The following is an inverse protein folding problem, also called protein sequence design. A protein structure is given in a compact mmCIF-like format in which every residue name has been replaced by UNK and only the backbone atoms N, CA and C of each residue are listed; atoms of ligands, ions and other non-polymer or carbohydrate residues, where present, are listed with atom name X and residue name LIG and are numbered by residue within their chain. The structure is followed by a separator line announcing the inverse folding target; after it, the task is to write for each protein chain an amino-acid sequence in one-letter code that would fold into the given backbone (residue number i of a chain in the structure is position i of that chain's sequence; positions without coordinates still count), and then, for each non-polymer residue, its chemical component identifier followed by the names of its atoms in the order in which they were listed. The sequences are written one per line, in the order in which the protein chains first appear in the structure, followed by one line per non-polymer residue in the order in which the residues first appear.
data_IF_072271405901
#
_entry.id   IF_072271405901
#
_cell.length_a   1.000
_cell.length_b   1.000
_cell.length_c   1.000
_cell.angle_alpha   90.00
_cell.angle_beta   90.00
_cell.angle_gamma   90.00
#
_symmetry.space_group_name_H-M   'P 1'
#
loop_
_entity.id
_entity.type
_entity.pdbx_description
1 polymer ?
#
# COMPACT_ATOMS: atom_id res chain seq x y z
N UNK A 1 13.29 29.48 -9.78
CA UNK A 1 14.71 30.19 -9.92
C UNK A 1 15.75 29.33 -9.62
N UNK A 2 16.81 28.32 -9.68
CA UNK A 2 17.38 27.51 -8.86
C UNK A 2 18.45 28.39 -8.93
N UNK A 3 18.63 28.63 -7.76
CA UNK A 3 19.48 29.60 -7.19
C UNK A 3 21.26 29.01 -7.88
N UNK A 4 22.14 29.41 -8.40
CA UNK A 4 22.92 28.82 -8.97
C UNK A 4 24.16 28.41 -7.39
N UNK A 5 24.35 27.22 -7.53
CA UNK A 5 25.45 26.79 -6.32
C UNK A 5 24.43 25.29 -5.48
N UNK A 6 23.30 24.89 -5.89
CA UNK A 6 22.75 24.21 -5.35
C UNK A 6 22.78 22.98 -6.01
N UNK A 7 23.44 22.35 -5.56
CA UNK A 7 23.39 20.58 -6.67
C UNK A 7 21.94 19.97 -6.01
N UNK A 8 20.83 20.14 -7.22
CA UNK A 8 19.98 19.51 -7.26
C UNK A 8 19.72 18.27 -7.31
N UNK A 9 19.92 16.61 -6.33
CA UNK A 9 19.77 15.44 -6.90
C UNK A 9 18.52 15.01 -7.16
N UNK A 10 17.42 15.14 -8.26
CA UNK A 10 16.51 14.60 -9.00
C UNK A 10 16.46 13.48 -8.48
N UNK A 11 16.06 13.09 -7.25
CA UNK A 11 15.46 11.40 -7.59
C UNK A 11 14.47 11.54 -8.68
N UNK A 12 14.56 10.95 -10.01
CA UNK A 12 14.18 10.48 -10.72
C UNK A 12 13.32 9.23 -10.40
N UNK A 13 12.41 9.23 -9.87
CA UNK A 13 10.93 8.06 -9.92
C UNK A 13 10.97 7.96 -10.86
N UNK A 14 11.51 7.00 -12.41
CA UNK A 14 10.98 6.83 -13.41
C UNK A 14 10.72 6.07 -13.23
N UNK A 15 9.21 5.90 -13.07
CA UNK A 15 8.42 4.30 -13.47
C UNK A 15 8.55 3.51 -14.56
N UNK A 16 9.80 4.02 -15.65
CA UNK A 16 9.90 3.26 -16.96
C UNK A 16 11.03 2.65 -16.94
N UNK A 17 12.35 2.65 -15.96
CA UNK A 17 13.36 2.10 -16.55
C UNK A 17 13.45 1.29 -15.91
N UNK A 18 14.18 0.20 -17.12
CA UNK A 18 14.85 -1.33 -16.47
C UNK A 18 16.20 -0.47 -15.97
N UNK A 19 16.30 0.23 -14.89
CA UNK A 19 17.38 0.77 -14.80
C UNK A 19 18.85 0.04 -14.39
N UNK A 20 19.75 0.69 -14.46
CA UNK A 20 21.06 -0.25 -14.20
C UNK A 20 21.12 -0.60 -12.74
N UNK A 21 21.17 -2.06 -12.79
CA UNK A 21 21.41 -2.72 -11.70
C UNK A 21 21.75 -2.27 -10.62
N UNK A 22 21.05 -1.96 -9.16
CA UNK A 22 21.38 -1.30 -8.33
C UNK A 22 23.05 -1.50 -7.94
N UNK A 23 23.76 -0.97 -7.63
CA UNK A 23 24.56 -1.38 -7.10
C UNK A 23 24.85 -2.57 -6.06
N UNK A 24 26.15 -3.73 -6.08
CA UNK A 24 25.27 -4.80 -4.74
C UNK A 24 25.30 -4.03 -3.69
N UNK A 25 24.43 -4.10 -3.01
CA UNK A 25 24.12 -4.30 -1.79
C UNK A 25 25.53 -4.30 -0.97
N UNK A 26 25.60 -3.70 -0.26
CA UNK A 26 26.82 -3.94 0.72
C UNK A 26 26.56 -5.02 1.64
N UNK A 27 27.79 -6.15 1.90
CA UNK A 27 27.64 -7.17 2.35
C UNK A 27 27.01 -7.42 3.95
N UNK A 28 26.72 -5.82 4.76
CA UNK A 28 26.30 -5.58 5.79
C UNK A 28 24.86 -5.44 5.53
N UNK A 29 24.47 -4.98 4.57
CA UNK A 29 22.82 -5.00 4.40
C UNK A 29 22.27 -5.93 3.69
N UNK A 30 22.49 -6.69 3.12
CA UNK A 30 22.64 -8.75 2.90
C UNK A 30 22.65 -9.06 4.16
N UNK A 31 23.38 -8.97 5.42
CA UNK A 31 23.14 -9.42 6.57
C UNK A 31 22.15 -8.99 7.31
N UNK A 32 21.42 -8.03 7.16
CA UNK A 32 20.44 -7.32 7.57
C UNK A 32 19.28 -7.82 6.81
N UNK A 33 19.13 -7.85 5.82
CA UNK A 33 18.02 -8.71 5.16
C UNK A 33 17.88 -9.94 5.26
N UNK A 34 18.68 -10.78 4.99
CA UNK A 34 18.93 -12.24 6.00
C UNK A 34 17.99 -12.30 7.22
N UNK A 35 18.48 -11.82 8.58
CA UNK A 35 18.17 -11.67 9.18
C UNK A 35 16.53 -11.74 9.64
N UNK A 36 16.31 -10.17 8.52
CA UNK A 36 14.63 -9.64 8.59
C UNK A 36 13.87 -10.70 7.00
N UNK A 37 14.12 -11.20 6.80
CA UNK A 37 13.33 -12.18 5.82
C UNK A 37 12.25 -12.12 6.00
N UNK A 38 11.61 -12.42 7.03
CA UNK A 38 10.27 -12.76 7.82
C UNK A 38 9.59 -11.47 7.43
N UNK A 39 9.53 -10.44 7.56
CA UNK A 39 9.34 -9.16 6.93
C UNK A 39 8.99 -9.14 5.61
N UNK A 40 9.78 -9.90 4.57
CA UNK A 40 9.64 -9.76 3.55
C UNK A 40 9.43 -11.12 2.61
N UNK A 41 8.60 -11.75 2.67
CA UNK A 41 7.30 -13.10 2.41
C UNK A 41 7.55 -12.80 1.01
N UNK A 42 7.31 -13.58 0.67
CA UNK A 42 7.00 -14.43 -1.04
C UNK A 42 5.75 -14.36 -1.27
N UNK A 43 4.77 -14.05 -0.07
CA UNK A 43 3.00 -13.57 -0.22
C UNK A 43 2.81 -13.47 1.26
N UNK A 44 1.62 -12.33 1.17
CA UNK A 44 0.79 -12.01 2.73
C UNK A 44 0.70 -12.83 3.35
N UNK A 45 0.80 -13.18 4.60
CA UNK A 45 0.06 -14.36 5.36
C UNK A 45 -1.07 -15.05 5.42
N UNK A 46 -1.65 -16.24 5.38
CA UNK A 46 -3.16 -16.85 5.58
C UNK A 46 -3.82 -16.20 6.68
N UNK A 47 -5.11 -15.09 6.51
CA UNK A 47 -5.59 -14.62 7.84
C UNK A 47 -5.61 -13.27 7.45
N UNK A 48 -6.29 -12.40 8.22
CA UNK A 48 -6.57 -11.25 8.64
C UNK A 48 -5.52 -10.64 8.78
N UNK A 49 -5.43 -9.52 9.06
CA UNK A 49 -4.29 -8.25 9.63
C UNK A 49 -4.29 -8.33 11.20
N UNK A 50 -3.49 -8.00 11.66
CA UNK A 50 -3.70 -7.94 13.20
C UNK A 50 -4.78 -6.39 13.39
N UNK A 51 -5.47 -6.71 14.33
CA UNK A 51 -6.82 -5.68 14.88
C UNK A 51 -5.76 -4.77 15.35
N UNK A 52 -5.92 -3.36 14.64
CA UNK A 52 -5.22 -2.26 15.20
C UNK A 52 -6.47 -1.52 16.15
N UNK A 53 -6.52 -0.14 16.62
CA UNK A 53 -7.52 0.67 17.22
C UNK A 53 -7.26 1.79 16.00
N UNK A 54 -7.13 1.67 14.48
CA UNK A 54 -7.70 2.50 13.88
C UNK A 54 -7.76 1.70 12.48
N UNK A 55 -9.05 0.26 12.61
CA UNK A 55 -9.12 -0.30 11.73
C UNK A 55 -10.35 0.65 10.66
N UNK A 56 -9.73 0.41 8.87
CA UNK A 56 -10.79 1.14 8.07
C UNK A 56 -12.31 1.83 8.25
N UNK A 57 -12.57 3.01 8.46
CA UNK A 57 -14.34 3.28 8.27
C UNK A 57 -14.58 4.05 7.67
N UNK A 58 -15.70 3.48 6.59
CA UNK A 58 -15.82 4.07 5.61
C UNK A 58 -17.42 5.44 5.97
N UNK A 59 -17.16 6.24 6.53
CA UNK A 59 -18.22 6.87 6.83
C UNK A 59 -19.01 7.60 5.26
N UNK A 60 -20.26 7.65 5.58
CA UNK A 60 -21.33 8.05 4.51
C UNK A 60 -22.00 9.41 4.86
N UNK A 61 -22.18 10.31 3.72
CA UNK A 61 -23.05 11.27 4.11
C UNK A 61 -24.09 11.00 4.34
N UNK A 62 -25.30 11.67 5.28
CA UNK A 62 -26.62 11.42 5.41
C UNK A 62 -27.42 11.32 4.17
N UNK A 63 -28.23 9.92 4.34
CA UNK A 63 -29.25 9.46 3.78
C UNK A 63 -28.22 8.77 2.32
N UNK A 64 -27.54 8.15 2.68
CA UNK A 64 -26.64 7.83 1.25
C UNK A 64 -27.38 6.34 1.51
N UNK A 65 -28.28 6.00 0.29
CA UNK A 65 -28.80 4.52 0.04
C UNK A 65 -27.65 3.57 -0.70
N UNK A 66 -27.88 2.66 -0.63
CA UNK A 66 -26.85 1.39 -0.80
C UNK A 66 -26.59 1.44 -2.72
N UNK A 67 -25.33 1.78 -3.13
CA UNK A 67 -25.65 2.21 -4.89
C UNK A 67 -25.38 0.59 -5.14
N UNK A 68 -25.85 0.16 -6.46
CA UNK A 68 -25.83 -1.37 -6.65
C UNK A 68 -25.44 -0.89 -8.72
N UNK A 69 -24.44 -1.50 -9.43
CA UNK A 69 -24.25 -1.26 -10.55
C UNK A 69 -24.22 -2.39 -11.34
N UNK A 70 -24.86 -2.24 -12.51
CA UNK A 70 -24.76 -3.34 -13.60
C UNK A 70 -22.84 -4.10 -13.61
N UNK A 71 -22.79 -5.20 -14.03
CA UNK A 71 -21.48 -6.16 -14.22
C UNK A 71 -20.84 -5.57 -15.17
N UNK A 72 -19.42 -5.01 -15.66
CA UNK A 72 -18.88 -4.56 -17.03
C UNK A 72 -18.72 -6.10 -17.70
N UNK A 73 -18.56 -5.82 -19.10
CA UNK A 73 -17.88 -7.09 -19.87
C UNK A 73 -16.87 -7.59 -19.66
N UNK A 74 -16.12 -8.95 -19.28
CA UNK A 74 -14.77 -9.58 -19.51
C UNK A 74 -14.48 -10.07 -20.23
N UNK A 75 -13.54 -10.03 -20.85
CA UNK A 75 -13.29 -10.88 -22.13
C UNK A 75 -12.82 -12.58 -21.53
N UNK A 76 -12.55 -13.49 -22.46
CA UNK A 76 -12.12 -14.96 -21.99
C UNK A 76 -10.93 -14.54 -21.27
N UNK A 77 -9.28 -14.00 -20.90
CA UNK A 77 -8.91 -14.26 -20.70
C UNK A 77 -8.74 -13.50 -19.15
N UNK A 78 -9.37 -12.00 -18.57
CA UNK A 78 -9.88 -11.37 -17.81
C UNK A 78 -10.93 -12.53 -17.00
N UNK A 79 -11.66 -13.02 -17.43
CA UNK A 79 -12.68 -14.01 -16.81
C UNK A 79 -11.58 -15.39 -15.99
N UNK A 80 -10.82 -16.00 -16.97
CA UNK A 80 -10.03 -17.04 -16.24
C UNK A 80 -9.05 -16.71 -15.06
N UNK A 81 -8.09 -15.19 -15.17
CA UNK A 81 -7.66 -14.63 -14.19
C UNK A 81 -8.81 -13.93 -12.91
N UNK A 82 -10.04 -13.90 -13.50
CA UNK A 82 -10.93 -13.18 -12.58
C UNK A 82 -11.05 -14.50 -11.25
N UNK A 83 -10.96 -16.05 -12.32
CA UNK A 83 -11.18 -17.04 -10.95
C UNK A 83 -9.74 -17.23 -10.17
N UNK A 84 -8.86 -16.97 -10.76
CA UNK A 84 -7.54 -17.54 -10.15
C UNK A 84 -7.85 -16.23 -8.64
N UNK A 85 -8.31 -14.90 -9.21
CA UNK A 85 -7.56 -13.61 -8.27
C UNK A 85 -8.89 -13.88 -6.90
N UNK A 86 -10.18 -14.02 -7.23
CA UNK A 86 -10.67 -14.83 -6.40
C UNK A 86 -10.38 -15.62 -5.47
N UNK A 87 -9.96 -16.91 -5.78
CA UNK A 87 -9.68 -17.84 -5.13
C UNK A 87 -8.75 -17.48 -4.12
N UNK A 88 -7.29 -17.01 -4.91
CA UNK A 88 -6.23 -16.45 -3.68
C UNK A 88 -7.02 -15.29 -2.90
N UNK A 89 -7.71 -14.64 -3.18
CA UNK A 89 -8.54 -13.79 -2.09
C UNK A 89 -9.26 -14.33 -1.24
N UNK A 90 -9.86 -15.38 -1.66
CA UNK A 90 -10.66 -15.84 -0.40
C UNK A 90 -9.40 -17.21 0.11
N UNK A 91 -8.80 -17.87 -0.21
CA UNK A 91 -8.19 -18.59 0.42
C UNK A 91 -7.50 -17.60 1.78
N UNK A 92 -6.72 -16.47 1.49
CA UNK A 92 -6.30 -15.85 2.48
C UNK A 92 -7.36 -14.87 3.31
N UNK A 93 -8.51 -15.15 3.54
CA UNK A 93 -9.52 -14.33 4.04
C UNK A 93 -9.92 -13.22 4.08
N UNK A 94 -9.09 -12.62 2.49
CA UNK A 94 -9.37 -10.76 2.39
C UNK A 94 -10.66 -10.43 1.72
N UNK A 95 -11.44 -11.48 1.03
CA UNK A 95 -12.75 -11.11 0.74
C UNK A 95 -13.61 -12.75 1.50
N UNK A 96 -15.20 -12.23 1.41
CA UNK A 96 -15.90 -13.42 1.48
C UNK A 96 -17.25 -12.93 0.69
N UNK A 97 -17.95 -14.36 0.93
CA UNK A 97 -19.48 -14.16 0.02
C UNK A 97 -20.22 -13.18 0.98
N UNK A 98 -21.46 -12.58 -0.44
CA UNK A 98 -21.80 -11.24 0.41
C UNK A 98 -23.25 -11.55 0.32
N UNK A 99 -24.12 -11.10 1.12
CA UNK A 99 -25.30 -10.62 1.03
C UNK A 99 -25.80 -8.78 0.83
N UNK A 100 -24.96 -7.99 1.03
CA UNK A 100 -24.79 -6.70 1.27
C UNK A 100 -25.88 -6.06 -0.15
N UNK A 101 -26.63 -5.00 0.35
CA UNK A 101 -27.64 -4.48 -0.58
C UNK A 101 -26.47 -3.45 -1.28
N UNK A 102 -25.23 -3.54 -1.30
CA UNK A 102 -24.26 -2.76 -1.95
C UNK A 102 -23.68 -3.66 -3.15
N UNK A 103 -23.24 -3.04 -4.21
CA UNK A 103 -22.69 -4.22 -5.58
C UNK A 103 -21.90 -2.57 -6.06
N UNK A 104 -20.64 -2.92 -6.58
CA UNK A 104 -19.85 -2.11 -7.08
C UNK A 104 -19.19 -3.04 -8.41
N UNK A 105 -19.33 -2.92 -9.50
CA UNK A 105 -18.86 -3.89 -10.72
C UNK A 105 -17.21 -4.30 -10.69
N UNK A 106 -16.56 -4.72 -11.23
CA UNK A 106 -15.12 -5.05 -11.26
C UNK A 106 -14.82 -4.36 -13.18
N UNK A 107 -13.51 -4.18 -12.51
CA UNK A 107 -12.75 -4.29 -13.47
C UNK A 107 -11.16 -4.84 -14.03
N UNK A 108 -10.22 -5.00 -15.11
CA UNK A 108 -9.13 -5.45 -15.11
C UNK A 108 -8.37 -4.51 -15.57
N UNK A 109 -7.16 -3.74 -14.89
CA UNK A 109 -6.28 -2.90 -15.57
C UNK A 109 -4.83 -4.28 -15.85
N UNK A 110 -4.57 -3.61 -16.90
CA UNK A 110 -3.23 -4.14 -17.03
C UNK A 110 -1.88 -3.76 -15.97
N UNK A 111 -1.20 -4.69 -15.36
CA UNK A 111 0.01 -4.43 -15.17
C UNK A 111 1.31 -4.20 -16.39
N UNK A 112 2.27 -3.58 -15.81
CA UNK A 112 3.67 -3.11 -16.68
C UNK A 112 4.56 -4.24 -16.75
N UNK A 113 3.96 -5.86 -16.22
CA UNK A 113 5.01 -6.89 -16.13
C UNK A 113 4.26 -7.73 -17.44
N UNK A 114 2.55 -7.04 -17.70
CA UNK A 114 1.96 -7.65 -18.89
C UNK A 114 0.51 -8.44 -18.17
N UNK A 115 0.38 -8.61 -16.75
CA UNK A 115 -0.66 -9.41 -15.79
C UNK A 115 -2.11 -8.63 -16.01
N UNK A 116 -2.82 -8.98 -15.36
CA UNK A 116 -3.87 -8.17 -15.31
C UNK A 116 -3.92 -8.06 -13.11
N UNK A 117 -4.45 -6.74 -13.22
CA UNK A 117 -5.07 -6.38 -11.51
C UNK A 117 -6.46 -6.69 -11.49
N UNK A 118 -6.80 -7.45 -10.75
CA UNK A 118 -8.45 -7.19 -10.16
C UNK A 118 -8.96 -5.75 -9.58
N UNK A 119 -9.38 -5.01 -10.17
CA UNK A 119 -9.89 -3.84 -9.59
C UNK A 119 -11.80 -3.65 -9.19
N UNK A 120 -11.56 -2.79 -8.40
CA UNK A 120 -13.28 -2.98 -7.96
C UNK A 120 -13.30 -1.30 -8.42
N UNK A 121 -14.52 -0.85 -9.10
CA UNK A 121 -15.22 0.14 -9.72
C UNK A 121 -15.61 1.07 -8.27
N UNK A 122 -14.98 1.79 -7.47
CA UNK A 122 -15.75 2.28 -6.00
C UNK A 122 -16.21 4.02 -6.54
N UNK A 123 -16.05 4.15 -7.43
CA UNK A 123 -16.63 5.74 -7.88
C UNK A 123 -17.72 5.96 -7.41
N UNK A 124 -18.81 5.36 -7.21
CA UNK A 124 -20.07 5.51 -6.86
C UNK A 124 -19.98 5.37 -5.53
N UNK A 125 -19.50 4.54 -5.13
CA UNK A 125 -19.17 4.88 -3.41
C UNK A 125 -18.37 5.68 -3.22
N UNK A 126 -17.48 5.83 -3.75
CA UNK A 126 -16.34 6.81 -3.35
C UNK A 126 -17.20 8.83 -3.24
N UNK A 127 -18.25 8.74 -4.23
CA UNK A 127 -19.26 10.11 -4.04
C UNK A 127 -20.00 10.40 -3.20
N UNK A 128 -20.36 9.26 -1.91
CA UNK A 128 -21.40 8.96 -1.02
C UNK A 128 -20.30 9.10 0.36
N UNK A 129 -19.05 9.11 0.18
CA UNK A 129 -18.20 8.98 1.16
C UNK A 129 -17.49 9.99 1.55
N UNK A 130 -17.63 10.13 3.16
CA UNK A 130 -17.33 11.56 3.87
C UNK A 130 -15.56 11.52 3.13
N UNK A 131 -15.36 12.71 2.81
CA UNK A 131 -13.77 12.69 2.46
C UNK A 131 -13.27 13.34 4.07
N UNK A 132 -12.07 12.31 4.37
CA UNK A 132 -11.14 12.38 5.07
C UNK A 132 -10.14 13.62 4.34
N UNK A 133 -9.81 14.83 5.61
CA UNK A 133 -8.97 15.74 5.32
C UNK A 133 -7.56 15.34 6.13
N UNK A 134 -7.14 14.32 6.05
CA UNK A 134 -5.68 14.23 6.53
C UNK A 134 -4.24 14.59 5.72
N UNK A 135 -3.55 15.43 6.33
CA UNK A 135 -2.71 16.04 5.72
C UNK A 135 -1.39 15.22 4.62
N UNK A 136 -1.06 15.44 3.70
CA UNK A 136 0.22 14.54 2.72
C UNK A 136 1.19 15.27 2.69
N UNK A 137 2.44 14.88 3.34
CA UNK A 137 3.55 16.01 3.35
C UNK A 137 3.91 16.77 1.69
N UNK A 138 4.05 17.77 1.72
CA UNK A 138 4.55 18.75 0.66
C UNK A 138 5.89 18.42 0.07
N UNK A 139 6.05 18.14 -0.91
CA UNK A 139 7.11 18.12 -1.41
C UNK A 139 8.07 18.39 -1.52
N UNK A 140 8.25 19.95 -1.13
CA UNK A 140 9.47 20.51 -0.68
C UNK A 140 9.51 20.42 0.80
N UNK A 141 9.00 19.92 1.73
CA UNK A 141 9.29 19.93 3.12
C UNK A 141 9.89 18.09 3.17
N UNK A 142 9.65 17.98 2.16
CA UNK A 142 10.50 16.42 2.28
C UNK A 142 11.80 16.37 1.28
N UNK A 143 12.12 16.91 0.89
CA UNK A 143 13.42 17.70 0.13
C UNK A 143 14.04 18.60 1.24
N UNK A 144 13.19 19.54 1.84
CA UNK A 144 14.92 19.90 2.97
C UNK A 144 15.11 18.95 4.09
N UNK A 145 13.90 17.60 4.29
CA UNK A 145 14.65 17.06 5.25
C UNK A 145 15.63 16.18 4.69
N UNK A 146 15.58 15.74 3.17
CA UNK A 146 16.72 15.35 2.95
C UNK A 146 17.86 15.92 3.11
N UNK A 147 18.36 17.25 3.13
CA UNK A 147 19.72 17.98 2.82
C UNK A 147 20.55 17.19 4.24
N UNK A 148 21.83 16.86 3.21
CA UNK A 148 22.88 16.17 4.04
C UNK A 148 22.84 14.83 4.38
N UNK A 149 21.77 14.18 3.78
CA UNK A 149 21.92 12.88 3.87
C UNK A 149 22.62 11.96 2.66
N UNK A 150 23.04 11.25 2.45
CA UNK A 150 24.06 10.24 1.50
C UNK A 150 23.90 8.79 1.30
N UNK A 151 22.92 8.70 1.89
CA UNK A 151 22.71 7.45 2.26
C UNK A 151 21.20 6.42 1.79
N UNK A 152 20.39 6.05 1.28
CA UNK A 152 18.93 6.03 1.03
C UNK A 152 18.30 4.44 1.08
N UNK A 153 17.28 4.28 1.59
CA UNK A 153 16.73 2.86 1.24
C UNK A 153 15.48 3.56 1.19
N UNK A 154 14.49 2.39 0.33
CA UNK A 154 13.03 2.71 -0.30
C UNK A 154 12.49 1.25 0.43
N UNK A 155 11.32 1.00 0.80
CA UNK A 155 10.71 -0.12 1.18
C UNK A 155 9.35 0.72 0.38
N UNK A 156 8.98 -0.87 -0.16
CA UNK A 156 7.73 -0.87 -0.80
C UNK A 156 6.54 -1.77 0.01
N UNK A 157 5.36 -1.80 0.71
CA UNK A 157 5.16 -2.97 0.97
C UNK A 157 4.23 -3.64 -0.06
N UNK A 158 4.49 -4.86 0.40
CA UNK A 158 3.25 -5.87 -0.10
C UNK A 158 1.88 -5.33 -0.13
N UNK A 159 1.19 -4.95 -1.19
CA UNK A 159 -0.02 -4.74 -1.24
C UNK A 159 -0.48 -4.24 0.26
N UNK A 160 0.20 -3.07 0.47
CA UNK A 160 0.38 -2.22 1.54
C UNK A 160 -1.56 -2.21 2.35
N UNK A 161 -2.63 -1.73 1.77
CA UNK A 161 -3.64 -1.32 1.68
C UNK A 161 -4.68 -2.96 2.21
N UNK A 162 -4.18 -3.80 2.08
CA UNK A 162 -4.86 -5.25 2.50
C UNK A 162 -4.21 -5.29 3.55
N UNK A 163 -2.88 -4.81 4.29
CA UNK A 163 -2.80 -5.12 5.18
C UNK A 163 -3.11 -4.19 6.86
N UNK A 164 -4.42 -3.68 6.40
CA UNK A 164 -5.32 -2.76 7.36
C UNK A 164 -6.62 -3.69 7.02
N UNK A 165 -7.13 -4.11 8.68
CA UNK A 165 -8.69 -4.37 8.55
C UNK A 165 -9.56 -3.49 8.04
N UNK A 166 -10.81 -3.76 7.65
CA UNK A 166 -12.18 -2.87 7.84
C UNK A 166 -12.72 -3.14 9.01
N UNK A 167 -13.60 -2.20 9.39
CA UNK A 167 -14.17 -1.90 10.30
C UNK A 167 -15.33 -2.58 10.25
N UNK A 168 -16.04 -3.68 11.17
CA UNK A 168 -17.45 -4.13 10.58
C UNK A 168 -18.49 -4.04 9.95
N UNK A 169 -18.91 -2.48 10.14
CA UNK A 169 -19.39 -1.92 9.51
C UNK A 169 -19.41 -0.98 8.05
N UNK A 170 -18.10 -1.41 7.84
CA UNK A 170 -17.61 -0.79 6.36
C UNK A 170 -17.29 -2.32 5.81
N UNK A 171 -16.96 -3.35 6.09
CA UNK A 171 -17.10 -4.45 5.00
C UNK A 171 -18.83 -4.36 4.27
N UNK A 172 -20.03 -4.53 4.34
CA UNK A 172 -21.00 -4.54 3.51
C UNK A 172 -20.68 -3.53 2.05
N UNK A 173 -20.03 -2.75 2.50
CA UNK A 173 -20.42 -1.31 1.90
C UNK A 173 -19.36 -1.47 0.78
N UNK A 174 -18.21 -1.91 0.51
CA UNK A 174 -17.46 -2.64 -0.27
C UNK A 174 -17.66 -3.84 -1.03
N UNK A 175 -18.79 -4.58 -1.30
CA UNK A 175 -19.38 -5.13 -1.82
C UNK A 175 -19.44 -5.13 -3.18
N UNK A 176 -18.72 -6.26 -4.30
CA UNK A 176 -18.45 -6.17 -5.55
C UNK A 176 -19.41 -7.67 -6.22
N UNK A 177 -19.46 -7.29 -7.44
CA UNK A 177 -20.18 -8.03 -7.88
C UNK A 177 -19.20 -8.50 -9.25
N UNK A 178 -19.82 -10.08 -9.45
CA UNK A 178 -19.24 -11.03 -10.31
C UNK A 178 -19.72 -11.71 -10.90
N UNK A 179 -19.38 -12.70 -12.32
CA UNK A 179 -20.15 -13.24 -12.56
C UNK A 179 -20.40 -14.82 -11.49
N UNK A 180 -19.61 -14.88 -10.79
CA UNK A 180 -19.65 -15.70 -9.38
C UNK A 180 -20.42 -15.51 -8.67
N UNK A 181 -20.72 -14.59 -8.14
CA UNK A 181 -21.68 -13.97 -7.14
C UNK A 181 -21.22 -12.68 -6.50
N UNK A 182 -21.77 -12.15 -5.13
CA UNK A 182 -21.48 -11.21 -4.66
C UNK A 182 -20.56 -11.50 -3.52
N UNK A 183 -19.37 -10.90 -3.43
CA UNK A 183 -18.37 -10.64 -2.72
C UNK A 183 -18.00 -9.38 -1.74
N UNK A 184 -17.29 -9.48 -0.46
CA UNK A 184 -17.30 -8.47 -0.13
C UNK A 184 -15.81 -8.50 1.04
N UNK A 185 -14.74 -6.87 0.87
CA UNK A 185 -13.28 -7.42 1.53
C UNK A 185 -13.62 -7.38 3.04
N UNK A 186 -12.85 -7.34 3.86
CA UNK A 186 -12.74 -7.89 4.99
C UNK A 186 -11.15 -7.00 5.48
N UNK A 187 -10.70 -6.77 4.30
CA UNK A 187 -9.14 -6.06 4.90
C UNK A 187 -9.47 -4.49 3.11
N UNK A 188 -8.95 -3.45 3.63
CA UNK A 188 -8.89 -2.38 2.94
C UNK A 188 -8.90 -2.35 1.55
N UNK A 189 -10.01 -2.88 0.40
CA UNK A 189 -8.87 -2.87 -0.93
C UNK A 189 -8.43 -1.52 -1.90
N UNK A 190 -8.05 -1.43 -2.69
CA UNK A 190 -7.69 -0.06 -3.57
C UNK A 190 -8.78 0.06 -3.74
N UNK A 191 -9.09 1.59 -4.40
CA UNK A 191 -9.89 1.91 -5.18
C UNK A 191 -10.77 3.26 -3.87
N UNK A 192 -10.76 3.15 -2.69
CA UNK A 192 -11.09 3.65 -1.75
C UNK A 192 -11.24 5.09 -1.50
N UNK A 193 -11.83 5.95 -2.03
CA UNK A 193 -11.24 7.24 -1.70
C UNK A 193 -10.34 8.27 -0.56
N UNK A 194 -10.88 7.50 0.92
CA UNK A 194 -9.84 7.51 2.10
C UNK A 194 -8.91 6.07 2.52
N UNK A 195 -8.76 5.43 1.22
CA UNK A 195 -7.28 4.24 1.60
C UNK A 195 -6.38 5.14 1.81
N UNK A 196 -5.51 6.36 1.07
CA UNK A 196 -4.49 6.85 1.34
C UNK A 196 -4.32 7.23 2.30
N UNK A 197 -4.98 8.22 3.02
CA UNK A 197 -4.91 9.07 4.11
C UNK A 197 -5.14 7.91 5.49
N UNK A 198 -6.05 7.20 5.25
CA UNK A 198 -5.50 5.91 6.47
C UNK A 198 -4.13 5.16 6.88
N UNK A 199 -3.89 4.99 5.44
CA UNK A 199 -2.56 4.16 5.27
C UNK A 199 -1.64 5.04 5.96
N UNK A 200 -1.17 6.18 5.33
CA UNK A 200 -0.25 7.33 5.94
C UNK A 200 -0.30 7.50 7.88
N UNK A 201 -2.23 7.58 7.99
CA UNK A 201 -2.02 7.68 9.75
C UNK A 201 -1.56 6.25 10.10
N UNK A 202 -1.57 5.15 9.87
CA UNK A 202 -0.91 3.88 9.89
C UNK A 202 0.28 3.87 9.89
N UNK A 203 1.11 4.88 9.14
CA UNK A 203 2.72 4.99 8.72
C UNK A 203 2.93 5.76 10.12
N UNK A 204 2.32 6.76 9.98
CA UNK A 204 2.54 7.94 10.91
C UNK A 204 2.59 6.99 12.34
N UNK A 205 1.52 6.26 13.15
CA UNK A 205 1.92 6.25 14.08
C UNK A 205 2.91 4.80 14.49
N UNK A 206 2.98 4.31 13.52
CA UNK A 206 4.14 2.82 13.51
C UNK A 206 5.60 3.41 13.07
N UNK A 207 5.87 4.54 13.01
CA UNK A 207 7.16 5.28 12.57
C UNK A 207 7.02 6.36 13.28
N UNK A 208 6.78 7.05 13.99
CA UNK A 208 6.31 8.05 15.18
C UNK A 208 7.82 8.52 15.56
N UNK A 209 8.38 7.88 16.03
CA UNK A 209 9.39 8.12 16.81
C UNK A 209 10.46 7.95 15.67
N UNK A 210 10.59 7.77 14.41
CA UNK A 210 11.57 7.89 13.09
C UNK A 210 11.08 9.05 12.43
N UNK A 211 10.03 9.20 12.00
CA UNK A 211 9.83 10.53 11.39
C UNK A 211 10.37 12.04 11.69
N UNK A 212 10.59 12.66 10.88
CA UNK A 212 11.81 13.66 10.59
C UNK A 212 12.95 13.68 11.16
N UNK A 213 13.18 12.34 11.58
CA UNK A 213 14.47 11.79 11.54
C UNK A 213 15.44 11.59 10.97
N UNK A 214 15.41 10.30 10.16
CA UNK A 214 15.42 9.40 9.50
C UNK A 214 14.11 8.70 8.55
N UNK A 215 13.56 9.02 8.74
CA UNK A 215 12.56 7.96 8.07
C UNK A 215 11.36 8.99 7.45
N UNK A 216 10.84 8.94 6.31
CA UNK A 216 9.97 9.83 5.39
C UNK A 216 8.64 8.60 5.00
N UNK A 217 7.26 9.33 5.12
CA UNK A 217 6.63 8.16 4.50
C UNK A 217 5.77 9.18 3.45
N UNK A 218 5.74 8.58 2.44
CA UNK A 218 5.08 9.49 1.01
C UNK A 218 4.39 7.98 0.15
N UNK A 219 2.87 8.05 0.76
CA UNK A 219 1.28 7.15 0.22
C UNK A 219 1.90 5.66 0.81
N UNK A 220 2.31 5.16 0.06
CA UNK A 220 3.00 3.61 -0.14
C UNK A 220 4.23 3.43 0.17
N UNK A 221 5.11 4.03 0.17
CA UNK A 221 6.34 4.35 0.15
C UNK A 221 7.07 4.73 1.36
N UNK A 222 8.23 3.84 2.21
CA UNK A 222 9.00 4.07 3.48
C UNK A 222 10.22 4.42 3.42
N UNK A 223 10.28 5.81 2.82
CA UNK A 223 12.29 6.25 2.37
C UNK A 223 12.81 6.19 3.54
N UNK A 224 14.07 5.74 4.11
CA UNK A 224 15.24 5.74 4.91
C UNK A 224 16.00 6.38 4.78
N UNK A 225 16.82 7.35 4.94
CA UNK A 225 17.50 8.55 4.89
C UNK A 225 19.36 8.48 6.26
N UNK A 226 20.27 8.65 6.05
CA UNK A 226 21.29 8.76 6.41
C UNK A 226 22.49 9.49 6.44
N UNK A 227 23.00 10.38 6.85
CA UNK A 227 23.81 10.72 6.22
C UNK A 227 25.46 10.00 6.31
N UNK A 228 25.31 9.20 7.44
CA UNK A 228 26.49 7.71 7.50
C UNK A 228 25.82 6.61 7.26
N UNK A 229 26.88 5.34 6.37
CA UNK A 229 26.48 4.71 6.70
C UNK A 229 26.28 3.56 7.71
N UNK A 230 27.17 4.25 9.05
CA UNK A 230 26.84 3.50 10.15
C UNK A 230 25.70 3.63 10.69
N UNK A 231 24.79 4.97 10.68
CA UNK A 231 24.26 5.09 11.01
C UNK A 231 22.73 4.61 9.76
N UNK A 232 22.83 4.69 8.78
CA UNK A 232 22.33 3.92 7.93
C UNK A 232 21.63 2.84 8.34
N UNK A 233 22.88 1.42 8.24
CA UNK A 233 22.38 0.19 8.89
C UNK A 233 21.65 0.38 10.63
N UNK A 234 21.92 0.70 11.32
CA UNK A 234 21.09 1.32 12.40
C UNK A 234 19.63 1.63 12.19
N UNK A 235 19.35 2.90 11.30
CA UNK A 235 18.07 3.16 11.27
C UNK A 235 17.47 2.09 10.24
N UNK A 236 17.71 1.11 8.77
CA UNK A 236 17.34 0.09 8.47
C UNK A 236 17.23 -0.82 9.61
N UNK A 237 17.79 -1.37 10.37
CA UNK A 237 17.19 -2.32 11.35
C UNK A 237 15.82 -2.03 11.58
N UNK A 238 16.43 -0.58 12.38
CA UNK A 238 15.03 -0.47 13.51
C UNK A 238 13.96 -0.14 12.60
N UNK A 239 13.38 -0.11 11.26
CA UNK A 239 12.34 0.22 10.42
C UNK A 239 12.18 -1.42 10.26
N UNK A 240 13.09 -1.72 9.76
CA UNK A 240 12.64 -3.23 9.86
C UNK A 240 12.23 -4.16 11.23
N UNK A 241 12.63 -3.53 12.58
CA UNK A 241 11.81 -4.13 13.63
C UNK A 241 10.66 -3.79 14.10
N UNK A 242 10.34 -2.17 13.45
CA UNK A 242 8.78 -1.27 13.88
C UNK A 242 8.24 -2.56 12.91
N UNK A 243 8.23 -2.72 11.54
CA UNK A 243 7.68 -3.37 10.59
C UNK A 243 7.32 -4.80 11.02
N UNK A 244 8.16 -5.72 11.43
CA UNK A 244 7.97 -6.85 12.42
C UNK A 244 7.32 -6.73 13.55
N UNK A 245 7.45 -6.04 14.11
CA UNK A 245 6.82 -5.67 15.52
C UNK A 245 5.06 -5.74 15.32
N UNK A 246 5.19 -4.90 14.34
CA UNK A 246 3.53 -4.68 13.64
C UNK A 246 2.77 -5.38 12.29
N UNK A 247 3.76 -6.28 12.51
CA UNK A 247 3.21 -7.39 11.26
C UNK A 247 3.01 -6.78 10.03
N UNK A 248 3.68 -6.14 9.11
CA UNK A 248 3.77 -4.71 8.02
C UNK A 248 4.73 -5.98 7.48
N UNK A 249 4.65 -6.41 6.45
CA UNK A 249 5.20 -7.18 5.01
C UNK A 249 5.71 -6.47 3.96
N UNK A 250 6.74 -6.49 3.76
CA UNK A 250 7.88 -5.55 2.36
C UNK A 250 7.37 -6.43 1.31
N UNK A 251 7.52 -5.70 -0.09
CA UNK A 251 7.96 -6.88 -0.97
C UNK A 251 9.26 -6.32 -1.44
N UNK A 252 10.77 -7.30 -1.26
CA UNK A 252 11.52 -7.21 -1.44
C UNK A 252 11.99 -6.85 -3.18
N UNK A 253 11.52 -7.46 -4.23
CA UNK A 253 11.78 -7.07 -5.39
C UNK A 253 10.96 -5.20 -5.62
N UNK A 254 10.81 -4.89 -5.08
CA UNK A 254 10.26 -3.35 -5.63
C UNK A 254 11.01 -2.68 -4.30
N UNK A 255 11.68 -3.20 -3.06
CA UNK A 255 12.92 -1.93 -2.03
C UNK A 255 14.11 -2.21 -3.02
N UNK A 256 14.86 -0.42 -2.72
CA UNK A 256 15.98 -0.36 -3.42
C UNK A 256 16.68 0.05 -1.64
N UNK A 257 18.32 -0.37 -1.83
CA UNK A 257 18.23 -0.21 -0.66
C UNK A 257 20.36 0.07 -0.76
#
# INVERSE_FOLDING_TARGET
QIRRGTKAFALLLNPEDNGPSLPPSEPQIKEILEEFKDVFPNELPNGLPPARSQDFKIELVPDAAPIKKGLYRLSTKETEELRSQLHDLLEKGFIQPSSSPWGSPILFVNKKDGGFRLCVDYRALNKVTVKNSYPLPRIDDIFDQLTGAKFFSKIDLRSGYHQIRLHKDSIPKTAFRTRYGLFEFTVLPFGLTNAPSTFMSLMNDVFHECLDKFVIIYLDDILIFSPTFEEHLHHLKTVLELLRRHKLYGKQSKCAF
#
